data_IF_426807799240
#
_entry.id   IF_426807799240
#
_cell.length_a   1.000
_cell.length_b   1.000
_cell.length_c   1.000
_cell.angle_alpha   90.00
_cell.angle_beta   90.00
_cell.angle_gamma   90.00
#
_symmetry.space_group_name_H-M   'P 1'
#
loop_
_entity.id
_entity.type
_entity.pdbx_description
1 polymer ?
#
# COMPACT_ATOMS: atom_id res chain seq x y z
N UNK A 1 8.57 22.61 22.01
CA UNK A 1 8.88 21.57 21.48
C UNK A 1 8.38 20.39 21.75
N UNK A 2 6.93 19.86 21.12
CA UNK A 2 6.54 18.40 21.86
C UNK A 2 6.87 17.65 20.61
N UNK A 3 7.48 16.32 21.75
CA UNK A 3 7.95 15.15 20.83
C UNK A 3 7.42 14.38 19.72
N UNK A 4 7.48 14.19 18.79
CA UNK A 4 6.81 13.54 17.66
C UNK A 4 6.50 12.00 17.92
N UNK A 5 7.67 11.55 18.63
CA UNK A 5 7.96 10.22 19.32
C UNK A 5 6.50 9.19 19.52
N UNK A 6 5.77 10.03 19.89
CA UNK A 6 4.44 8.98 20.52
C UNK A 6 4.06 8.65 19.11
N UNK A 7 3.39 9.69 18.30
CA UNK A 7 2.39 9.64 17.01
C UNK A 7 3.10 8.71 15.80
N UNK A 8 4.60 8.50 15.88
CA UNK A 8 5.30 7.40 14.96
C UNK A 8 4.98 5.95 15.17
N UNK A 9 5.14 6.18 16.42
CA UNK A 9 4.96 4.30 17.09
C UNK A 9 4.16 3.78 17.15
N UNK A 10 3.01 5.24 16.94
CA UNK A 10 1.16 4.33 17.01
C UNK A 10 1.02 4.12 15.28
N UNK A 11 1.62 5.14 14.33
CA UNK A 11 1.23 4.94 12.81
C UNK A 11 2.16 3.86 12.53
N UNK A 12 3.28 3.31 12.95
CA UNK A 12 3.74 2.10 12.21
C UNK A 12 3.08 0.86 13.32
N UNK A 13 2.05 0.73 14.28
CA UNK A 13 1.70 -0.66 14.92
C UNK A 13 0.82 -0.73 14.52
N UNK A 14 0.27 0.04 13.59
CA UNK A 14 -1.39 -0.36 13.19
C UNK A 14 -1.42 -0.54 11.37
N UNK A 15 -0.02 -0.75 10.96
CA UNK A 15 -0.41 -0.96 8.92
C UNK A 15 -0.61 -1.75 8.62
N UNK A 16 -0.93 -2.90 9.04
CA UNK A 16 -1.57 -3.98 8.56
C UNK A 16 -2.70 -3.89 8.50
N UNK A 17 -3.58 -3.54 9.65
CA UNK A 17 -4.72 -3.15 10.41
C UNK A 17 -5.58 -2.30 9.46
N UNK A 18 -4.91 -1.38 8.83
CA UNK A 18 -5.24 -0.30 8.14
C UNK A 18 -5.32 -0.42 6.84
N UNK A 19 -4.10 -1.31 6.21
CA UNK A 19 -4.14 -1.98 4.34
C UNK A 19 -5.50 -2.76 4.39
N UNK A 20 -5.58 -3.87 5.73
CA UNK A 20 -6.98 -4.59 5.62
C UNK A 20 -8.43 -3.92 5.62
N UNK A 21 -8.46 -2.80 6.29
CA UNK A 21 -9.39 -1.93 6.77
C UNK A 21 -9.72 -0.64 5.45
N UNK A 22 -8.59 -0.84 5.06
CA UNK A 22 -8.93 0.45 3.66
C UNK A 22 -10.12 0.33 2.91
N UNK A 23 -10.61 -0.94 2.57
CA UNK A 23 -12.14 -0.73 1.70
C UNK A 23 -13.00 -0.31 2.02
N UNK A 24 -13.14 0.03 3.79
CA UNK A 24 -13.89 0.49 4.30
C UNK A 24 -14.14 2.01 4.86
N UNK A 25 -13.06 2.69 4.28
CA UNK A 25 -12.86 4.17 4.21
C UNK A 25 -13.36 4.78 5.48
N UNK A 26 -14.01 5.40 5.80
CA UNK A 26 -14.75 6.18 7.23
C UNK A 26 -15.54 5.07 8.26
N UNK A 27 -16.47 4.00 7.04
CA UNK A 27 -17.51 3.33 7.77
C UNK A 27 -17.43 1.75 8.07
N UNK A 28 -17.26 1.38 9.19
CA UNK A 28 -17.53 -0.44 9.42
C UNK A 28 -18.57 -0.82 9.72
N UNK A 29 -19.06 -1.21 9.21
CA UNK A 29 -20.42 -2.09 9.51
C UNK A 29 -20.12 -3.26 10.54
N UNK A 30 -21.04 -3.08 11.23
CA UNK A 30 -21.20 -4.05 12.37
C UNK A 30 -21.29 -5.60 12.20
N UNK A 31 -22.49 -5.91 11.18
CA UNK A 31 -22.61 -7.17 10.91
C UNK A 31 -21.77 -7.68 10.13
N UNK A 32 -21.73 -8.94 10.41
CA UNK A 32 -20.51 -9.76 9.48
C UNK A 32 -20.55 -10.35 8.43
N UNK A 33 -21.86 -10.74 7.83
CA UNK A 33 -22.59 -10.58 6.38
C UNK A 33 -22.54 -9.20 5.40
N UNK A 34 -22.11 -8.04 6.06
CA UNK A 34 -21.62 -7.23 5.34
C UNK A 34 -19.96 -6.58 5.64
N UNK A 35 -19.24 -7.02 6.51
CA UNK A 35 -18.28 -6.78 6.60
C UNK A 35 -17.15 -8.01 5.86
N UNK A 36 -17.53 -9.08 5.98
CA UNK A 36 -16.94 -10.57 5.51
C UNK A 36 -16.28 -10.25 3.99
N UNK A 37 -17.64 -9.93 3.10
CA UNK A 37 -16.99 -10.45 1.74
C UNK A 37 -16.33 -9.03 1.11
N UNK A 38 -16.36 -8.25 1.93
CA UNK A 38 -15.65 -6.98 1.65
C UNK A 38 -14.04 -7.45 2.10
N UNK A 39 -13.75 -7.76 3.39
CA UNK A 39 -12.37 -8.45 4.35
C UNK A 39 -11.62 -9.57 3.56
N UNK A 40 -12.66 -10.59 2.92
CA UNK A 40 -11.87 -11.75 2.39
C UNK A 40 -10.68 -11.74 1.38
N UNK A 41 -11.17 -10.24 0.12
CA UNK A 41 -9.96 -10.25 -0.89
C UNK A 41 -8.60 -9.77 -0.25
N UNK A 42 -8.77 -9.01 0.49
CA UNK A 42 -7.94 -8.40 0.93
C UNK A 42 -7.07 -9.44 2.33
N UNK A 43 -7.42 -10.61 2.83
CA UNK A 43 -7.34 -11.33 3.08
C UNK A 43 -6.22 -12.05 2.79
N UNK A 44 -7.09 -12.82 1.10
CA UNK A 44 -6.28 -13.47 0.47
C UNK A 44 -5.01 -12.42 0.08
N UNK A 45 -4.88 -11.77 -0.47
CA UNK A 45 -3.64 -10.59 -1.17
C UNK A 45 -2.77 -10.63 -0.40
N UNK A 46 -3.06 -10.00 1.25
CA UNK A 46 -2.45 -10.43 1.87
C UNK A 46 -1.19 -12.12 2.26
N UNK A 47 -1.92 -12.93 2.25
CA UNK A 47 -1.94 -14.50 2.16
C UNK A 47 -0.79 -14.40 1.16
N UNK A 48 -0.64 -14.39 -0.02
CA UNK A 48 0.02 -14.38 -1.26
C UNK A 48 1.18 -13.03 -0.97
N UNK A 49 0.88 -12.32 -0.42
CA UNK A 49 1.94 -10.96 -0.05
C UNK A 49 2.95 -11.67 0.78
N UNK A 50 2.36 -12.06 1.92
CA UNK A 50 3.20 -12.79 3.09
C UNK A 50 4.19 -13.99 2.48
N UNK A 51 4.04 -14.70 1.54
CA UNK A 51 4.91 -15.69 0.74
C UNK A 51 6.44 -14.78 -0.26
N UNK A 52 6.24 -13.60 -0.39
CA UNK A 52 7.16 -12.65 -0.66
C UNK A 52 7.71 -11.80 -0.08
N UNK A 53 7.54 -12.28 1.30
CA UNK A 53 7.99 -11.26 2.70
C UNK A 53 6.90 -10.33 3.36
N UNK A 54 5.80 -10.19 2.55
CA UNK A 54 5.01 -8.85 3.39
C UNK A 54 4.15 -9.28 5.05
N UNK A 55 3.83 -8.92 5.62
CA UNK A 55 2.99 -8.93 6.74
C UNK A 55 2.24 -10.45 6.76
N UNK A 56 1.91 -11.24 7.51
CA UNK A 56 1.38 -12.20 8.01
C UNK A 56 -0.06 -12.28 8.33
N UNK A 57 -0.32 -12.64 8.14
CA UNK A 57 -2.22 -12.46 8.85
C UNK A 57 -2.29 -12.65 10.34
N UNK A 58 -1.14 -13.11 10.78
CA UNK A 58 -1.08 -13.25 12.31
C UNK A 58 -0.58 -12.34 12.66
N UNK A 59 0.32 -11.10 12.46
CA UNK A 59 0.61 -9.73 12.58
C UNK A 59 -0.15 -9.19 12.54
N UNK A 60 -1.53 -9.31 11.48
CA UNK A 60 -2.76 -8.35 11.03
C UNK A 60 -3.53 -8.27 12.14
N UNK A 61 -4.12 -9.59 12.39
CA UNK A 61 -5.12 -9.78 13.83
C UNK A 61 -4.87 -9.50 14.87
N UNK A 62 -3.04 -9.40 15.36
CA UNK A 62 -2.73 -8.63 16.38
C UNK A 62 -2.54 -7.43 16.75
N UNK A 63 -2.43 -6.96 15.39
CA UNK A 63 -2.59 -5.31 14.67
C UNK A 63 -3.92 -4.63 14.96
N UNK A 64 -5.07 -5.20 14.67
CA UNK A 64 -6.55 -5.25 14.82
C UNK A 64 -7.06 -5.27 16.16
N UNK A 65 -6.12 -6.21 16.89
CA UNK A 65 -6.65 -6.25 18.77
C UNK A 65 -6.04 -5.30 18.98
N UNK A 66 -4.59 -4.72 18.49
CA UNK A 66 -4.23 -4.01 19.36
C UNK A 66 -4.92 -2.32 19.02
N UNK A 67 -5.93 -2.58 17.73
CA UNK A 67 -6.42 -1.06 17.70
C UNK A 67 -7.59 -1.19 18.30
N UNK A 68 -8.66 -2.49 18.07
CA UNK A 68 -9.45 -2.59 19.46
C UNK A 68 -9.36 -2.03 20.39
N UNK A 69 -8.14 -2.12 21.38
CA UNK A 69 -7.90 -1.71 22.38
C UNK A 69 -7.69 -0.10 22.93
N UNK A 70 -6.70 0.30 21.58
CA UNK A 70 -6.61 2.03 21.10
C UNK A 70 -7.93 2.60 21.50
N UNK A 71 -9.12 2.15 20.39
CA UNK A 71 -10.60 2.48 20.26
C UNK A 71 -10.72 2.57 21.98
N UNK A 72 -11.48 1.03 22.93
CA UNK A 72 -11.69 1.25 24.08
C UNK A 72 -11.03 2.27 25.09
N UNK A 73 -9.26 2.02 24.97
CA UNK A 73 -9.49 3.43 26.27
C UNK A 73 -9.82 4.73 25.63
N UNK A 74 -9.45 4.90 23.99
CA UNK A 74 -10.05 6.38 23.66
C UNK A 74 -11.61 6.99 24.10
N UNK A 75 -12.36 5.80 24.46
CA UNK A 75 -13.53 5.80 24.97
C UNK A 75 -14.00 5.69 26.06
N UNK A 76 -13.15 5.02 26.98
CA UNK A 76 -13.30 5.22 28.38
C UNK A 76 -11.79 6.14 29.40
N UNK A 77 -11.20 6.59 28.46
CA UNK A 77 -9.93 7.54 29.10
C UNK A 77 -9.90 8.56 28.79
N UNK A 78 -10.71 8.91 27.24
CA UNK A 78 -10.96 10.09 26.83
C UNK A 78 -9.24 10.10 25.55
N UNK A 79 -8.61 9.42 25.36
CA UNK A 79 -7.50 9.41 25.04
C UNK A 79 -7.97 9.84 23.36
N UNK A 80 -7.29 10.18 22.29
CA UNK A 80 -7.52 10.38 21.03
C UNK A 80 -7.96 9.04 20.01
N UNK A 81 -8.77 8.86 19.40
CA UNK A 81 -8.94 7.58 18.23
C UNK A 81 -8.04 7.66 17.23
N UNK A 82 -7.50 6.38 17.24
CA UNK A 82 -6.84 5.80 16.06
C UNK A 82 -7.28 6.52 14.94
N UNK A 83 -6.24 7.21 14.24
CA UNK A 83 -6.56 8.09 12.89
C UNK A 83 -6.58 7.13 11.46
N UNK A 84 -7.22 6.95 10.62
CA UNK A 84 -7.46 6.58 9.39
C UNK A 84 -8.02 4.78 9.52
N UNK A 85 -8.54 4.99 10.64
CA UNK A 85 -9.04 3.59 10.47
C UNK A 85 -10.70 3.80 10.86
N UNK A 86 -11.66 2.98 9.99
CA UNK A 86 -13.16 3.47 9.85
C UNK A 86 -13.50 2.97 11.41
N UNK A 87 -14.64 3.58 11.12
CA UNK A 87 -15.18 3.30 12.64
C UNK A 87 -16.60 2.96 12.40
N UNK A 88 -17.09 2.04 13.49
CA UNK A 88 -18.69 1.55 13.48
C UNK A 88 -19.55 2.47 14.13
N UNK A 89 -20.52 2.37 13.74
CA UNK A 89 -22.35 2.60 13.77
C UNK A 89 -22.94 1.90 15.17
N UNK A 90 -22.92 2.09 16.29
CA UNK A 90 -22.72 3.29 16.88
C UNK A 90 -21.13 3.36 17.28
N UNK A 91 -20.48 3.86 17.87
CA UNK A 91 -18.59 4.20 18.05
C UNK A 91 -18.26 3.08 18.78
N UNK A 92 -18.79 2.84 20.00
CA UNK A 92 -18.50 2.07 21.02
C UNK A 92 -18.49 0.29 20.27
N UNK A 93 -19.49 -0.29 19.19
CA UNK A 93 -19.54 -1.48 18.50
C UNK A 93 -17.56 -1.42 17.49
N UNK A 94 -17.23 -0.52 17.59
CA UNK A 94 -15.88 -0.42 16.64
C UNK A 94 -14.80 -1.63 17.23
N UNK A 95 -14.86 -1.46 18.42
CA UNK A 95 -13.45 -2.55 19.50
C UNK A 95 -14.21 -3.82 19.18
N UNK A 96 -15.63 -4.07 19.11
CA UNK A 96 -15.98 -5.39 19.08
C UNK A 96 -15.84 -6.00 18.21
N UNK A 97 -16.46 -5.39 16.51
CA UNK A 97 -16.02 -5.56 15.25
C UNK A 97 -14.80 -6.14 14.95
N UNK A 98 -13.85 -4.66 15.70
CA UNK A 98 -12.61 -4.89 15.35
C UNK A 98 -11.87 -6.93 15.56
N UNK A 99 -12.12 -7.01 16.82
CA UNK A 99 -11.87 -8.25 17.52
C UNK A 99 -12.76 -9.17 16.43
N UNK A 100 -13.48 -9.31 16.09
CA UNK A 100 -14.01 -10.24 15.21
C UNK A 100 -13.34 -10.57 14.01
N UNK A 101 -13.23 -9.58 13.36
CA UNK A 101 -12.34 -9.39 12.21
C UNK A 101 -11.30 -10.43 12.59
N UNK A 102 -10.70 -9.33 13.44
CA UNK A 102 -9.24 -10.56 13.79
C UNK A 102 -9.43 -11.87 13.69
N UNK A 103 -10.02 -12.03 14.27
CA UNK A 103 -10.45 -13.64 15.09
C UNK A 103 -10.83 -14.35 13.03
N UNK A 104 -11.47 -13.72 12.45
CA UNK A 104 -11.81 -14.31 11.37
C UNK A 104 -10.57 -14.30 10.38
N UNK A 105 -9.77 -13.30 10.54
CA UNK A 105 -8.50 -13.28 9.76
C UNK A 105 -7.20 -14.14 10.32
N UNK A 106 -7.69 -14.56 11.40
CA UNK A 106 -6.49 -15.82 11.88
C UNK A 106 -7.54 -16.81 11.72
N UNK A 107 -8.46 -17.29 11.72
CA UNK A 107 -8.87 -18.15 11.45
C UNK A 107 -8.97 -19.20 9.74
N UNK A 108 -8.60 -17.75 8.87
CA UNK A 108 -8.55 -17.87 7.37
C UNK A 108 -6.72 -18.40 7.31
N UNK A 109 -7.20 -19.76 7.19
CA UNK A 109 -5.99 -20.66 6.59
C UNK A 109 -6.21 -20.56 5.04
N UNK A 110 -6.80 -19.80 3.96
CA UNK A 110 -7.36 -20.27 3.06
C UNK A 110 -6.13 -20.28 2.17
N UNK A 111 -5.67 -21.22 1.32
CA UNK A 111 -5.19 -21.40 0.08
C UNK A 111 -6.42 -21.18 -0.88
N UNK A 112 -6.63 -20.43 -1.97
CA UNK A 112 -7.59 -20.05 -2.73
C UNK A 112 -8.53 -22.00 -3.00
N UNK A 113 -9.73 -21.38 -2.86
CA UNK A 113 -10.67 -23.03 -3.38
C UNK A 113 -11.21 -22.52 -4.59
N UNK A 114 -10.75 -22.45 -5.78
CA UNK A 114 -11.79 -22.49 -6.91
C UNK A 114 -10.85 -21.24 -7.54
N UNK A 115 -11.79 -20.71 -9.57
CA UNK A 115 -12.09 -19.73 -9.50
C UNK A 115 -12.32 -18.39 -9.14
N UNK A 116 -11.66 -17.48 -8.14
CA UNK A 116 -11.94 -16.55 -7.51
C UNK A 116 -11.44 -15.34 -8.50
N UNK A 117 -12.15 -14.72 -9.20
CA UNK A 117 -11.89 -13.30 -9.48
C UNK A 117 -10.92 -12.49 -8.80
N UNK A 118 -9.77 -11.89 -8.66
CA UNK A 118 -8.63 -10.83 -8.40
C UNK A 118 -9.67 -10.28 -8.51
N UNK A 119 -9.84 -9.13 -6.91
CA UNK A 119 -10.54 -8.01 -6.93
C UNK A 119 -9.15 -6.49 -7.89
N UNK A 120 -9.16 -5.45 -7.30
CA UNK A 120 -8.53 -4.51 -7.92
C UNK A 120 -7.89 -3.87 -6.34
N UNK A 121 -9.07 -3.99 -5.54
CA UNK A 121 -8.00 -4.44 -3.71
C UNK A 121 -7.18 -5.20 -3.74
N UNK A 122 -7.69 -6.46 -3.82
CA UNK A 122 -6.73 -7.98 -3.60
C UNK A 122 -5.32 -7.66 -4.58
N UNK A 123 -5.77 -7.00 -5.73
CA UNK A 123 -4.21 -6.74 -6.69
C UNK A 123 -3.46 -5.52 -5.82
N UNK A 124 -4.31 -4.78 -5.33
CA UNK A 124 -3.34 -3.11 -5.07
C UNK A 124 -2.33 -3.75 -3.98
N UNK A 125 -2.11 -4.95 -3.54
CA UNK A 125 -1.45 -5.15 -2.03
C UNK A 125 -0.21 -6.22 -3.06
N UNK A 126 0.31 -5.89 -3.95
CA UNK A 126 1.29 -6.73 -4.94
C UNK A 126 1.93 -5.55 -4.77
N UNK A 127 1.44 -4.24 -5.30
CA UNK A 127 2.22 -2.89 -5.81
C UNK A 127 2.36 -1.45 -4.53
N UNK A 128 3.04 -1.75 -3.66
CA UNK A 128 3.13 -1.10 -2.05
C UNK A 128 3.77 0.23 -2.48
N UNK A 129 4.65 0.03 -3.19
CA UNK A 129 5.99 1.09 -3.86
C UNK A 129 5.29 2.00 -4.89
N UNK A 130 4.97 1.38 -6.20
CA UNK A 130 4.40 1.57 -7.17
C UNK A 130 2.94 2.24 -7.57
N UNK A 131 1.94 2.02 -6.47
CA UNK A 131 0.60 3.04 -6.41
C UNK A 131 1.21 4.21 -6.02
N UNK A 132 1.85 4.05 -4.57
CA UNK A 132 1.94 5.54 -3.99
C UNK A 132 3.03 6.32 -5.17
N UNK A 133 3.74 5.96 -6.16
CA UNK A 133 4.67 6.64 -6.67
C UNK A 133 4.49 7.39 -7.52
N UNK A 134 3.32 6.51 -8.35
CA UNK A 134 2.28 6.92 -9.54
C UNK A 134 1.64 8.12 -9.07
N UNK A 135 0.83 7.50 -8.01
CA UNK A 135 0.37 9.49 -7.61
C UNK A 135 0.90 10.34 -7.37
N UNK A 136 1.76 10.25 -6.96
CA UNK A 136 2.89 11.65 -6.67
C UNK A 136 3.74 11.97 -8.42
N UNK A 137 3.95 10.94 -8.89
CA UNK A 137 4.75 11.42 -10.11
C UNK A 137 3.40 12.05 -11.21
N UNK A 138 1.97 11.37 -11.12
CA UNK A 138 1.71 12.24 -12.32
C UNK A 138 0.23 12.66 -11.68
N UNK A 139 -0.03 12.65 -10.32
CA UNK A 139 -1.32 13.08 -9.55
C UNK A 139 -1.17 14.68 -10.05
N UNK A 140 -2.81 15.30 -9.39
CA UNK A 140 -2.25 17.01 -9.28
C UNK A 140 -1.31 17.44 -9.71
N UNK A 141 -0.51 17.33 -8.43
CA UNK A 141 0.41 17.87 -7.66
C UNK A 141 1.81 17.57 -7.51
N UNK A 142 1.84 16.63 -9.03
CA UNK A 142 2.79 15.43 -9.55
C UNK A 142 3.94 15.84 -10.01
N UNK A 143 5.24 15.19 -9.91
CA UNK A 143 6.26 15.95 -10.54
C UNK A 143 6.36 15.84 -11.98
N UNK A 144 5.12 15.36 -12.45
CA UNK A 144 5.21 15.47 -13.99
C UNK A 144 4.39 16.44 -14.44
N UNK A 145 3.72 17.03 -13.95
CA UNK A 145 2.87 18.22 -13.86
C UNK A 145 3.17 19.45 -13.21
N UNK A 146 3.93 19.79 -12.54
CA UNK A 146 4.92 20.62 -12.11
C UNK A 146 5.03 21.72 -12.69
N UNK A 147 5.29 23.28 -12.25
CA UNK A 147 5.66 24.15 -13.64
C UNK A 147 7.35 24.29 -13.68
N UNK A 148 8.35 23.37 -13.03
CA UNK A 148 9.70 23.19 -12.94
C UNK A 148 9.71 21.92 -13.90
N UNK A 149 8.46 21.42 -14.50
CA UNK A 149 8.46 20.41 -15.51
C UNK A 149 7.81 20.41 -16.92
N UNK A 150 7.57 21.79 -16.88
CA UNK A 150 7.26 21.75 -18.07
C UNK A 150 8.36 22.06 -19.38
N UNK A 151 8.35 21.49 -19.88
CA UNK A 151 9.06 21.06 -20.92
C UNK A 151 10.59 20.18 -20.76
N UNK A 152 10.42 19.29 -20.06
CA UNK A 152 11.42 18.67 -19.20
C UNK A 152 11.23 17.02 -20.03
N UNK A 153 12.00 16.27 -19.94
CA UNK A 153 11.36 14.75 -20.75
C UNK A 153 11.24 14.04 -19.44
N UNK A 154 10.50 12.59 -19.67
CA UNK A 154 10.36 11.75 -19.23
C UNK A 154 11.75 11.13 -17.97
N UNK A 155 12.90 10.68 -18.45
CA UNK A 155 13.67 10.38 -17.98
C UNK A 155 14.64 11.57 -17.02
N UNK A 156 14.39 13.04 -17.20
CA UNK A 156 14.30 14.18 -16.27
C UNK A 156 13.62 14.32 -15.17
N UNK A 157 12.52 13.76 -15.22
CA UNK A 157 11.25 13.44 -14.85
C UNK A 157 11.84 12.16 -13.33
N UNK A 158 12.10 11.49 -13.95
CA UNK A 158 12.52 9.93 -13.12
C UNK A 158 13.74 10.38 -12.32
N UNK A 159 14.89 11.11 -13.32
CA UNK A 159 15.92 11.72 -12.31
C UNK A 159 15.68 12.40 -10.91
N UNK A 160 14.93 12.98 -11.28
CA UNK A 160 13.94 14.40 -9.86
C UNK A 160 13.61 13.22 -8.52
N UNK A 161 12.98 12.61 -9.38
CA UNK A 161 12.03 11.87 -8.25
C UNK A 161 13.36 10.74 -7.63
N UNK A 162 13.93 10.14 -8.38
CA UNK A 162 15.51 9.30 -7.81
C UNK A 162 15.89 10.31 -6.63
N UNK A 163 16.16 11.69 -6.92
CA UNK A 163 17.27 12.15 -6.55
C UNK A 163 16.21 12.88 -4.98
N UNK A 164 14.69 12.53 -5.15
CA UNK A 164 13.92 12.97 -4.28
C UNK A 164 14.07 11.86 -3.01
N UNK A 165 14.27 10.30 -3.67
CA UNK A 165 13.86 9.29 -2.77
C UNK A 165 15.31 9.05 -2.10
N UNK A 166 16.76 9.75 -2.41
CA UNK A 166 17.63 9.78 -1.38
C UNK A 166 17.46 10.17 0.07
N UNK A 167 18.26 9.76 0.70
CA UNK A 167 19.39 8.57 0.65
C UNK A 167 18.47 7.40 0.92
N UNK A 168 17.71 7.33 0.62
CA UNK A 168 16.71 6.12 0.98
C UNK A 168 16.79 5.12 -0.32
N UNK A 169 16.94 5.62 -1.10
CA UNK A 169 17.38 4.33 -2.83
C UNK A 169 17.78 3.06 -2.70
N UNK A 170 18.83 2.63 -1.68
CA UNK A 170 19.22 1.38 -2.31
C UNK A 170 17.50 0.45 -1.22
N UNK A 171 16.78 0.87 -0.92
CA UNK A 171 15.95 -0.17 0.09
C UNK A 171 14.63 0.64 -0.72
N UNK A 172 14.45 1.58 -1.64
CA UNK A 172 13.31 1.56 -2.24
C UNK A 172 13.05 1.37 -3.75
N UNK A 173 13.96 1.82 -4.79
CA UNK A 173 14.26 1.74 -5.94
C UNK A 173 14.65 -0.16 -6.23
N UNK A 174 15.13 -0.93 -5.92
CA UNK A 174 15.24 -2.19 -6.14
C UNK A 174 13.75 -2.51 -6.16
N UNK A 175 12.89 -2.30 -5.18
CA UNK A 175 11.58 -3.13 -4.65
C UNK A 175 10.58 -2.16 -6.32
N UNK A 176 10.92 -0.76 -6.58
CA UNK A 176 9.86 -0.21 -7.62
C UNK A 176 10.36 -0.76 -8.78
N UNK A 177 11.56 -1.47 -9.16
CA UNK A 177 11.77 -2.05 -10.71
C UNK A 177 11.06 -3.01 -10.51
N UNK A 178 11.06 -3.78 -9.58
CA UNK A 178 10.52 -5.53 -9.39
C UNK A 178 9.42 -5.21 -9.29
N UNK A 179 8.73 -4.30 -8.82
CA UNK A 179 6.94 -3.99 -9.31
C UNK A 179 6.37 -3.57 -10.42
N UNK A 180 7.98 -2.88 -11.02
CA UNK A 180 7.22 -2.48 -12.78
C UNK A 180 7.19 -3.83 -13.52
N UNK A 181 7.94 -4.59 -13.19
CA UNK A 181 8.29 -5.91 -14.05
C UNK A 181 6.76 -6.97 -13.70
N UNK A 182 6.18 -6.73 -12.46
CA UNK A 182 5.37 -7.84 -11.77
C UNK A 182 3.78 -7.18 -11.90
N UNK A 183 3.84 -5.86 -12.71
CA UNK A 183 2.89 -5.07 -13.08
C UNK A 183 2.64 -5.66 -14.48
N UNK A 184 3.90 -5.50 -15.47
CA UNK A 184 3.93 -6.35 -16.77
C UNK A 184 3.33 -7.58 -17.08
N UNK A 185 3.80 -8.60 -16.01
CA UNK A 185 3.32 -9.89 -15.72
C UNK A 185 2.08 -10.31 -15.76
N UNK A 186 0.90 -9.20 -14.95
CA UNK A 186 0.22 -9.09 -14.62
C UNK A 186 -0.73 -8.82 -15.38
N UNK A 187 -0.52 -7.56 -16.05
CA UNK A 187 -1.48 -6.89 -17.06
C UNK A 187 -0.94 -7.17 -18.17
N UNK A 188 -1.71 -7.70 -19.27
CA UNK A 188 -1.24 -7.66 -20.84
C UNK A 188 -1.38 -6.77 -21.88
N UNK A 189 -1.99 -5.65 -21.21
CA UNK A 189 -2.31 -4.91 -22.40
C UNK A 189 -2.74 -3.71 -21.43
N UNK A 190 -2.23 -2.60 -22.39
CA UNK A 190 -2.70 -0.78 -22.01
C UNK A 190 -3.43 -0.31 -21.06
N UNK A 191 -4.87 -1.04 -21.74
CA UNK A 191 -6.20 -0.31 -21.47
C UNK A 191 -6.38 -1.56 -19.51
N UNK A 192 -5.78 -2.26 -19.51
CA UNK A 192 -5.76 -3.01 -17.97
C UNK A 192 -4.81 -2.56 -17.26
N UNK A 193 -3.67 -1.99 -17.65
CA UNK A 193 -2.37 -1.38 -16.37
C UNK A 193 -3.12 0.19 -16.41
N UNK A 194 -3.81 1.31 -17.26
CA UNK A 194 -4.28 2.12 -17.23
C UNK A 194 -5.38 1.80 -16.16
N UNK A 195 -6.50 1.48 -16.43
CA UNK A 195 -7.81 1.09 -15.71
C UNK A 195 -7.23 0.75 -14.04
N UNK A 196 -6.07 0.20 -14.06
CA UNK A 196 -5.35 -0.25 -12.66
C UNK A 196 -5.00 0.94 -11.90
N UNK A 197 -3.57 1.79 -12.51
CA UNK A 197 -3.10 2.52 -11.81
C UNK A 197 -3.16 3.98 -12.13
N UNK A 198 -4.16 3.94 -13.22
CA UNK A 198 -4.37 5.89 -13.38
C UNK A 198 -6.25 5.97 -13.23
N UNK A 199 -6.91 5.09 -13.40
CA UNK A 199 -8.59 5.36 -13.01
C UNK A 199 -8.82 5.00 -11.36
N UNK A 200 -8.22 3.40 -11.35
CA UNK A 200 -8.67 2.95 -9.44
C UNK A 200 -7.59 2.99 -8.31
N UNK A 201 -6.73 3.90 -9.03
CA UNK A 201 -5.60 4.17 -7.60
C UNK A 201 -5.25 5.63 -7.83
N UNK A 202 -5.47 6.64 -8.94
CA UNK A 202 -5.54 8.26 -9.22
C UNK A 202 -4.20 8.29 -9.45
N UNK A 203 -3.92 7.28 -10.40
CA UNK A 203 -2.36 7.71 -10.75
C UNK A 203 -2.51 9.25 -11.97
N UNK A 204 -3.39 10.03 -11.63
CA UNK A 204 -3.12 11.33 -12.64
C UNK A 204 -3.95 11.35 -13.98
N UNK A 205 -4.23 12.41 -14.27
CA UNK A 205 -4.62 12.39 -16.02
C UNK A 205 -3.38 12.81 -16.96
N UNK A 206 -2.53 12.24 -16.60
CA UNK A 206 -1.62 11.77 -17.90
C UNK A 206 -1.92 11.01 -18.77
N UNK A 207 -2.02 10.86 -19.86
CA UNK A 207 -2.08 9.78 -20.40
C UNK A 207 -0.46 8.81 -20.69
N UNK A 208 -0.07 8.67 -19.39
CA UNK A 208 0.97 7.35 -20.03
C UNK A 208 0.80 6.13 -20.39
N UNK A 209 1.71 6.20 -21.81
CA UNK A 209 1.85 4.49 -22.12
C UNK A 209 2.68 3.89 -21.15
N UNK A 210 1.65 2.89 -20.05
CA UNK A 210 2.00 2.45 -19.44
C UNK A 210 3.15 0.87 -19.59
N UNK A 211 2.84 0.80 -20.44
CA UNK A 211 3.69 -0.44 -21.50
C UNK A 211 5.20 -0.02 -22.04
N UNK A 212 5.38 1.06 -22.51
CA UNK A 212 6.31 2.24 -22.65
C UNK A 212 7.13 2.72 -21.34
N UNK A 213 6.46 3.35 -20.26
CA UNK A 213 6.82 3.97 -18.99
C UNK A 213 7.51 3.04 -18.17
N UNK A 214 6.71 1.80 -17.43
CA UNK A 214 7.23 0.69 -16.52
C UNK A 214 8.41 0.37 -17.13
N UNK A 215 8.49 -0.21 -18.05
CA UNK A 215 10.27 -0.61 -18.35
C UNK A 215 11.32 0.41 -18.23
N UNK A 216 10.75 2.05 -18.92
CA UNK A 216 11.85 2.59 -18.98
C UNK A 216 12.09 3.03 -16.97
N UNK A 217 11.21 3.09 -16.36
CA UNK A 217 10.96 3.07 -15.19
C UNK A 217 12.24 2.47 -13.85
N UNK A 218 12.17 0.94 -14.86
CA UNK A 218 13.05 -0.19 -13.91
C UNK A 218 14.15 -0.05 -14.48
N UNK A 219 14.17 -0.02 -15.60
CA UNK A 219 15.74 0.52 -15.67
C UNK A 219 15.99 1.93 -15.78
N UNK A 220 15.63 2.66 -15.69
CA UNK A 220 16.19 4.25 -14.64
C UNK A 220 16.94 3.65 -13.06
N UNK A 221 15.88 3.03 -12.43
CA UNK A 221 16.57 2.38 -11.04
C UNK A 221 17.24 1.80 -10.82
N UNK A 222 17.46 0.56 -12.06
CA UNK A 222 18.40 -0.27 -12.01
C UNK A 222 19.64 0.24 -12.47
N UNK A 223 20.06 1.36 -13.04
CA UNK A 223 21.05 1.79 -13.42
C UNK A 223 21.58 3.05 -12.87
N UNK A 224 20.81 3.51 -11.74
CA UNK A 224 21.39 4.46 -10.58
C UNK A 224 21.70 3.12 -9.43
N UNK A 225 21.20 2.27 -9.01
CA UNK A 225 21.81 1.36 -8.10
C UNK A 225 23.07 0.94 -8.54
N UNK A 226 23.10 0.48 -9.82
CA UNK A 226 24.56 0.25 -10.43
C UNK A 226 26.09 0.82 -10.00
N UNK A 227 25.57 2.31 -10.81
CA UNK A 227 26.40 3.36 -10.74
C UNK A 227 26.45 3.90 -9.37
N UNK A 228 25.52 4.19 -8.35
CA UNK A 228 25.54 5.06 -7.37
C UNK A 228 26.16 3.52 -5.78
N UNK A 229 25.26 2.58 -5.99
CA UNK A 229 25.47 1.56 -5.20
C UNK A 229 25.63 0.47 -5.15
N UNK A 230 27.05 -0.11 -5.40
CA UNK A 230 27.33 -1.11 -6.15
C UNK A 230 28.27 -1.74 -4.51
N UNK A 231 27.36 -2.95 -4.35
CA UNK A 231 27.52 -3.81 -3.38
C UNK A 231 28.98 -3.83 -2.78
N UNK A 232 29.74 -3.40 -1.97
CA UNK A 232 30.83 -3.36 -1.81
C UNK A 232 31.18 -4.49 -0.12
N UNK A 233 31.35 -5.26 -0.71
CA UNK A 233 32.25 -6.89 0.15
C UNK A 233 33.85 -6.66 0.50
N UNK A 234 33.89 -6.22 1.44
CA UNK A 234 35.17 -6.48 2.23
C UNK A 234 35.23 -7.74 2.51
N UNK A 235 36.17 -8.50 1.67
CA UNK A 235 36.70 -9.69 2.36
C UNK A 235 37.38 -9.56 3.75
N UNK A 236 36.29 -10.05 4.41
CA UNK A 236 37.12 -10.22 5.69
C UNK A 236 38.01 -11.33 6.09
#
# INVERSE_FOLDING_TARGET
MATSAPRQREHFRISGARALLKPFHRKLPVERDLWEPIVAPMVRGMDYAAAGGGRNLWEVAAELRLTADLFTDALTKGTPLPKRIPQASPLDMTPVTLREIADHVEECTSKPRGDVMVTTSELSLRFPRLIPLLSVYFGQDGTAISDDMSGSTIEEGLQMWIDHVHPQCPWELPGVAAECYEALAVFHDEDTVDRFFAQEHGGGSGEPDFMEFLPLLAQTCIDHMKAHHPPVWKRQ
#
